data_IF_699796803419
#
_entry.id   IF_699796803419
#
_cell.length_a   1.000
_cell.length_b   1.000
_cell.length_c   1.000
_cell.angle_alpha   90.00
_cell.angle_beta   90.00
_cell.angle_gamma   90.00
#
_symmetry.space_group_name_H-M   'P 1'
#
loop_
_entity.id
_entity.type
_entity.pdbx_description
1 polymer ?
#
# COMPACT_ATOMS: atom_id res chain seq x y z
N UNK A 1 17.72 -5.79 -8.27
CA UNK A 1 17.07 -6.80 -7.56
C UNK A 1 15.26 -6.34 -7.75
N UNK A 2 14.42 -7.15 -8.05
CA UNK A 2 13.29 -6.82 -8.81
C UNK A 2 12.05 -7.04 -7.86
N UNK A 3 12.20 -8.44 -6.61
CA UNK A 3 11.54 -9.21 -5.89
C UNK A 3 10.79 -8.17 -5.06
N UNK A 4 11.87 -7.13 -4.45
CA UNK A 4 11.12 -6.33 -3.18
C UNK A 4 10.04 -5.75 -3.46
N UNK A 5 10.28 -5.00 -4.75
CA UNK A 5 9.78 -3.85 -5.06
C UNK A 5 8.18 -4.45 -5.83
N UNK A 6 8.94 -5.24 -6.53
CA UNK A 6 7.24 -6.29 -7.07
C UNK A 6 6.41 -6.74 -5.65
N UNK A 7 6.95 -7.56 -4.81
CA UNK A 7 6.23 -7.57 -3.58
C UNK A 7 5.00 -6.87 -3.30
N UNK A 8 5.81 -5.25 -2.49
CA UNK A 8 5.41 -3.79 -2.36
C UNK A 8 4.31 -3.56 -3.10
N UNK A 9 4.23 -3.25 -4.31
CA UNK A 9 3.37 -2.42 -5.26
C UNK A 9 1.84 -3.82 -5.38
N UNK A 10 2.47 -5.66 -5.87
CA UNK A 10 1.09 -6.38 -5.66
C UNK A 10 0.73 -6.44 -4.08
N UNK A 11 1.49 -6.26 -3.07
CA UNK A 11 0.29 -6.45 -1.81
C UNK A 11 -0.16 -5.27 -1.72
N UNK A 12 0.05 -3.87 -2.16
CA UNK A 12 -1.02 -2.65 -2.20
C UNK A 12 -1.73 -3.08 -2.88
N UNK A 13 -2.00 -3.43 -4.20
CA UNK A 13 -2.98 -3.47 -5.00
C UNK A 13 -3.94 -4.72 -4.46
N UNK A 14 -3.43 -5.69 -4.29
CA UNK A 14 -4.36 -6.93 -3.67
C UNK A 14 -5.25 -6.39 -2.58
N UNK A 15 -4.29 -5.49 -1.55
CA UNK A 15 -5.30 -5.17 -0.18
C UNK A 15 -6.61 -4.04 -1.36
N UNK A 16 -6.00 -3.31 -2.03
CA UNK A 16 -7.34 -2.55 -3.04
C UNK A 16 -8.08 -3.32 -3.54
N UNK A 17 -8.15 -4.56 -4.01
CA UNK A 17 -8.68 -5.26 -4.96
C UNK A 17 -10.02 -5.93 -3.84
N UNK A 18 -8.94 -6.40 -2.68
CA UNK A 18 -9.46 -6.88 -1.70
C UNK A 18 -10.92 -5.95 -1.08
N UNK A 19 -10.25 -4.63 -0.75
CA UNK A 19 -11.19 -4.08 -0.45
C UNK A 19 -12.60 -3.29 -1.47
N UNK A 20 -12.30 -3.78 -2.75
CA UNK A 20 -13.20 -3.15 -3.64
C UNK A 20 -13.98 -4.28 -3.94
N UNK A 21 -13.52 -5.39 -3.69
CA UNK A 21 -14.62 -7.22 -3.71
C UNK A 21 -15.66 -7.21 -2.41
N UNK A 22 -15.25 -6.21 -1.09
CA UNK A 22 -16.04 -6.01 0.04
C UNK A 22 -17.02 -5.34 -0.33
N UNK A 23 -16.32 -3.80 -0.87
CA UNK A 23 -17.30 -2.97 -1.46
C UNK A 23 -18.80 -3.05 -2.02
N UNK A 24 -17.85 -3.41 -3.33
CA UNK A 24 -19.21 -4.42 -4.17
C UNK A 24 -19.98 -5.43 -3.68
N UNK A 25 -19.08 -6.14 -3.16
CA UNK A 25 -20.66 -7.15 -2.42
C UNK A 25 -21.38 -6.73 -1.50
N UNK A 26 -21.01 -5.19 -0.40
CA UNK A 26 -21.87 -4.94 0.65
C UNK A 26 -22.57 -3.65 -0.16
N UNK A 27 -22.26 -2.90 -0.90
CA UNK A 27 -22.88 -1.65 -1.73
C UNK A 27 -23.97 -1.57 -2.86
N UNK A 28 -23.39 -2.98 -3.74
CA UNK A 28 -23.84 -3.27 -4.55
C UNK A 28 -23.58 -4.52 -4.56
N UNK A 29 -24.64 -5.49 -3.84
CA UNK A 29 -25.24 -6.94 -4.05
C UNK A 29 -25.42 -7.62 -5.21
N UNK A 30 -26.25 -6.69 -6.04
CA UNK A 30 -27.28 -7.36 -7.14
C UNK A 30 -25.85 -7.05 -8.76
N UNK A 31 -25.13 -6.34 -8.25
CA UNK A 31 -24.03 -6.02 -9.87
C UNK A 31 -23.32 -7.09 -9.37
N UNK A 32 -22.42 -7.41 -8.08
CA UNK A 32 -21.43 -7.86 -8.12
C UNK A 32 -22.09 -9.32 -8.25
N UNK A 33 -23.05 -10.11 -8.44
CA UNK A 33 -22.98 -11.65 -8.77
C UNK A 33 -22.74 -11.43 -10.71
N UNK A 34 -22.87 -10.23 -11.50
CA UNK A 34 -22.25 -10.25 -12.65
C UNK A 34 -20.82 -9.57 -12.86
N UNK A 35 -20.64 -9.30 -12.05
CA UNK A 35 -19.01 -8.86 -12.24
C UNK A 35 -18.06 -10.08 -12.25
N UNK A 36 -17.27 -9.23 -13.93
CA UNK A 36 -16.03 -10.77 -14.11
C UNK A 36 -14.77 -10.21 -12.99
N UNK A 37 -14.46 -11.70 -12.34
CA UNK A 37 -13.75 -11.07 -11.39
C UNK A 37 -11.82 -10.83 -12.00
N UNK A 38 -11.89 -10.73 -13.45
CA UNK A 38 -10.86 -10.98 -14.69
C UNK A 38 -10.18 -9.51 -13.70
N UNK A 39 -11.07 -8.73 -13.86
CA UNK A 39 -10.56 -7.14 -13.52
C UNK A 39 -9.72 -6.88 -12.25
N UNK A 40 -9.91 -7.76 -11.36
CA UNK A 40 -8.93 -7.62 -10.43
C UNK A 40 -7.32 -8.13 -10.66
N UNK A 41 -7.31 -9.53 -11.50
CA UNK A 41 -6.31 -9.71 -11.77
C UNK A 41 -5.55 -8.94 -13.42
N UNK A 42 -6.41 -8.40 -13.81
CA UNK A 42 -5.32 -7.32 -14.67
C UNK A 42 -5.38 -6.65 -14.07
N UNK A 43 -6.25 -5.64 -12.45
CA UNK A 43 -5.27 -4.44 -12.18
C UNK A 43 -3.75 -5.04 -11.15
N UNK A 44 -3.51 -6.49 -10.92
CA UNK A 44 -2.38 -6.69 -10.51
C UNK A 44 -1.43 -6.84 -11.59
N UNK A 45 -1.54 -7.46 -12.51
CA UNK A 45 -0.76 -7.88 -13.64
C UNK A 45 -0.62 -6.32 -13.84
N UNK A 46 -1.50 -5.18 -14.18
CA UNK A 46 -1.08 -3.64 -14.36
C UNK A 46 0.39 -3.11 -13.42
N UNK A 47 0.02 -3.24 -12.20
CA UNK A 47 1.10 -3.05 -10.82
C UNK A 47 2.15 -3.51 -11.24
N UNK A 48 2.28 -4.68 -11.47
CA UNK A 48 3.70 -5.40 -11.92
C UNK A 48 4.56 -5.20 -12.92
N UNK A 49 3.03 -4.51 -14.03
CA UNK A 49 3.73 -3.82 -15.40
C UNK A 49 4.13 -2.56 -15.51
N UNK A 50 3.94 -1.62 -14.51
CA UNK A 50 3.84 -0.45 -14.19
C UNK A 50 5.49 -0.48 -13.39
N UNK A 51 5.28 -1.29 -12.46
CA UNK A 51 6.72 -1.05 -11.52
C UNK A 51 7.71 -1.56 -12.64
N UNK A 52 7.72 -2.55 -13.13
CA UNK A 52 8.87 -3.82 -14.33
C UNK A 52 9.22 -2.23 -15.62
N UNK A 53 7.98 -1.41 -16.12
CA UNK A 53 8.41 -0.32 -16.19
C UNK A 53 9.29 0.58 -16.32
N UNK A 54 8.60 1.01 -14.74
CA UNK A 54 9.32 1.90 -13.76
C UNK A 54 11.04 1.67 -13.83
N UNK A 55 10.92 0.54 -13.31
CA UNK A 55 12.63 0.24 -13.14
C UNK A 55 13.33 0.54 -14.19
N UNK A 56 13.11 -0.16 -15.56
CA UNK A 56 13.67 -0.36 -17.12
C UNK A 56 13.66 1.29 -17.49
N UNK A 57 12.92 2.03 -17.55
CA UNK A 57 12.78 3.18 -17.62
C UNK A 57 13.68 4.43 -16.60
N UNK A 58 13.99 3.80 -15.55
CA UNK A 58 14.59 4.46 -14.48
C UNK A 58 16.10 3.73 -14.45
N UNK A 59 16.60 2.86 -15.17
CA UNK A 59 18.10 2.13 -14.83
C UNK A 59 19.05 2.97 -15.34
N UNK A 60 19.70 2.59 -14.07
CA UNK A 60 21.28 3.36 -14.60
C UNK A 60 22.86 2.70 -13.58
N UNK A 61 23.31 2.14 -14.48
CA UNK A 61 25.13 1.73 -13.58
C UNK A 61 25.42 2.75 -12.89
N UNK A 62 25.67 2.43 -11.12
CA UNK A 62 25.88 3.09 -10.52
C UNK A 62 26.40 1.93 -8.97
N UNK A 63 27.75 2.32 -8.06
CA UNK A 63 28.07 1.75 -6.99
C UNK A 63 26.46 2.28 -6.13
N UNK A 64 25.80 1.68 -5.98
CA UNK A 64 24.50 1.94 -4.59
C UNK A 64 24.91 1.28 -3.16
N UNK A 65 23.66 1.43 -2.45
CA UNK A 65 23.55 0.60 -1.12
C UNK A 65 22.43 -0.29 -1.59
N UNK A 66 22.23 -1.32 -0.86
CA UNK A 66 21.90 -2.47 -1.01
C UNK A 66 19.75 -1.50 -0.55
N UNK A 67 19.15 -1.26 -1.05
CA UNK A 67 17.85 -0.74 -0.73
C UNK A 67 17.08 -1.00 -1.75
N UNK A 68 15.93 -0.81 -1.10
CA UNK A 68 14.73 -1.35 -2.01
C UNK A 68 14.00 -0.41 -2.99
N UNK A 69 14.51 0.97 -2.85
CA UNK A 69 14.17 2.20 -3.62
C UNK A 69 15.31 2.48 -4.48
N UNK A 70 16.18 1.67 -4.59
CA UNK A 70 17.89 1.77 -5.32
C UNK A 70 17.46 2.05 -6.98
N UNK A 71 16.74 0.85 -7.19
CA UNK A 71 16.54 0.24 -8.51
C UNK A 71 15.64 1.93 -9.21
N UNK A 72 14.86 2.49 -8.20
CA UNK A 72 14.49 3.56 -8.95
C UNK A 72 15.63 4.73 -8.68
N UNK A 73 15.00 5.94 -9.89
CA UNK A 73 16.22 7.21 -9.67
C UNK A 73 15.16 8.31 -10.05
N UNK A 74 15.96 9.46 -8.95
CA UNK A 74 15.66 10.49 -9.24
C UNK A 74 13.88 10.36 -9.12
N UNK A 75 13.23 10.86 -10.32
CA UNK A 75 11.98 11.02 -10.55
C UNK A 75 11.09 9.79 -10.62
N UNK A 76 12.06 8.67 -10.84
CA UNK A 76 11.34 7.24 -10.49
C UNK A 76 10.93 6.90 -8.90
N UNK A 77 11.53 7.72 -8.07
CA UNK A 77 11.09 7.43 -6.57
C UNK A 77 9.96 8.09 -6.63
N UNK A 78 10.03 9.29 -6.61
CA UNK A 78 9.01 9.98 -6.46
C UNK A 78 7.91 9.39 -7.58
N UNK A 79 7.76 8.80 -8.42
CA UNK A 79 6.59 8.32 -9.22
C UNK A 79 6.19 6.91 -8.34
N UNK A 80 6.98 6.26 -7.91
CA UNK A 80 6.91 5.36 -7.21
C UNK A 80 5.86 5.31 -6.15
N UNK A 81 6.93 6.15 -5.47
CA UNK A 81 6.02 6.63 -3.76
C UNK A 81 4.83 7.23 -4.13
N UNK A 82 4.53 8.06 -5.21
CA UNK A 82 3.37 8.68 -5.39
C UNK A 82 2.16 7.50 -5.95
N UNK A 83 2.94 6.56 -6.78
CA UNK A 83 1.36 5.64 -7.09
C UNK A 83 1.42 4.93 -5.62
N UNK A 84 2.14 3.96 -4.81
CA UNK A 84 1.98 3.50 -3.54
C UNK A 84 1.14 3.86 -2.52
N UNK A 85 1.52 5.43 -3.15
CA UNK A 85 0.43 6.45 -1.97
C UNK A 85 -1.02 6.22 -2.46
N UNK A 86 -1.12 6.56 -3.50
CA UNK A 86 -2.39 6.85 -4.24
C UNK A 86 -3.31 5.49 -4.44
N UNK A 87 -2.29 4.40 -4.35
CA UNK A 87 -2.91 3.30 -4.10
C UNK A 87 -3.84 3.04 -2.97
N UNK A 88 -3.17 3.40 -1.77
CA UNK A 88 -3.21 3.28 0.16
C UNK A 88 -4.08 3.91 0.02
N UNK A 89 -4.26 5.49 -0.18
CA UNK A 89 -5.04 6.43 0.22
C UNK A 89 -6.80 5.95 -0.78
N UNK A 90 -6.62 5.42 -2.17
CA UNK A 90 -7.64 4.66 -2.38
C UNK A 90 -8.31 3.14 -1.98
N UNK A 91 -7.68 2.98 -1.30
CA UNK A 91 -8.01 1.36 -0.42
C UNK A 91 -8.38 1.83 0.89
N UNK A 92 -7.77 3.36 1.32
CA UNK A 92 -8.68 3.82 2.76
C UNK A 92 -9.52 4.37 2.55
N UNK A 93 -10.17 4.58 1.42
CA UNK A 93 -11.39 5.19 0.88
C UNK A 93 -12.02 4.57 0.61
N UNK A 94 -11.92 3.23 -0.04
CA UNK A 94 -12.77 1.78 0.12
C UNK A 94 -13.16 1.36 1.14
N UNK A 95 -12.30 1.19 2.21
CA UNK A 95 -12.38 0.50 3.45
C UNK A 95 -13.27 1.69 4.23
N UNK A 96 -13.13 3.01 4.25
CA UNK A 96 -14.35 4.01 4.50
C UNK A 96 -15.71 3.30 4.25
N UNK A 97 -15.75 3.23 3.04
CA UNK A 97 -17.41 2.89 2.42
C UNK A 97 -17.77 1.81 2.69
N UNK A 98 -16.81 0.85 2.78
CA UNK A 98 -17.22 -0.45 3.17
C UNK A 98 -17.98 -0.50 4.82
N UNK A 99 -17.15 0.05 5.59
CA UNK A 99 -17.63 0.38 6.81
C UNK A 99 -18.44 1.50 6.87
N UNK A 100 -19.12 2.48 6.25
CA UNK A 100 -20.41 3.46 5.84
C UNK A 100 -21.33 2.23 5.60
N UNK A 101 -21.15 1.55 4.64
CA UNK A 101 -22.15 0.11 4.12
C UNK A 101 -22.58 -1.04 4.96
N UNK A 102 -21.57 -1.28 5.69
CA UNK A 102 -21.63 -2.42 6.78
C UNK A 102 -22.62 -1.28 8.02
N UNK A 103 -22.60 -0.18 8.47
CA UNK A 103 -23.36 0.90 8.79
C UNK A 103 -24.87 0.59 9.10
N UNK A 104 -24.68 0.31 7.65
CA UNK A 104 -26.32 0.04 7.20
C UNK A 104 -27.33 -0.85 7.54
N UNK A 105 -26.37 -2.36 7.19
CA UNK A 105 -26.61 -3.02 7.23
C UNK A 105 -26.78 -4.32 8.70
N UNK A 106 -27.90 -4.46 8.88
CA UNK A 106 -27.72 -5.53 10.33
C UNK A 106 -27.41 -6.97 9.89
N UNK A 107 -26.18 -7.36 11.22
CA UNK A 107 -26.32 -8.69 11.40
C UNK A 107 -25.25 -9.67 10.70
N UNK A 108 -24.24 -9.18 10.22
CA UNK A 108 -23.74 -10.91 10.83
C UNK A 108 -22.45 -10.03 11.65
N UNK A 109 -22.19 -10.30 12.87
CA UNK A 109 -21.06 -10.58 13.71
C UNK A 109 -19.77 -11.21 12.90
N UNK A 110 -19.37 -12.01 12.39
CA UNK A 110 -18.39 -12.30 11.45
C UNK A 110 -17.85 -10.90 10.18
N UNK A 111 -19.14 -10.74 9.72
CA UNK A 111 -18.84 -9.75 9.22
C UNK A 111 -18.04 -8.60 9.36
N UNK A 112 -18.72 -8.12 10.22
CA UNK A 112 -18.21 -7.07 11.41
C UNK A 112 -16.51 -7.04 11.82
N UNK A 113 -16.85 -8.43 12.34
CA UNK A 113 -15.11 -8.65 12.44
C UNK A 113 -13.82 -8.48 11.51
N UNK A 114 -14.39 -9.25 10.60
CA UNK A 114 -13.28 -9.47 9.15
C UNK A 114 -13.05 -7.90 8.52
N UNK A 115 -14.06 -6.78 8.75
CA UNK A 115 -13.90 -5.33 8.30
C UNK A 115 -13.35 -4.79 9.28
N UNK A 116 -13.04 -5.06 10.53
CA UNK A 116 -12.71 -4.21 11.56
C UNK A 116 -11.01 -4.91 11.70
N UNK A 117 -10.71 -6.04 11.39
CA UNK A 117 -9.16 -6.55 10.92
C UNK A 117 -8.66 -5.91 9.79
N UNK A 118 -9.47 -5.76 8.64
CA UNK A 118 -8.55 -4.79 7.69
C UNK A 118 -9.07 -3.77 7.80
N UNK A 119 -9.96 -2.94 8.49
CA UNK A 119 -9.29 -1.88 8.90
C UNK A 119 -8.37 -1.37 9.83
N UNK A 120 -8.01 -2.22 10.60
CA UNK A 120 -6.66 -1.98 11.64
C UNK A 120 -5.10 -1.92 10.01
N UNK A 121 -5.53 -3.40 9.26
CA UNK A 121 -4.73 -3.07 8.31
C UNK A 121 -4.22 -2.08 7.68
N UNK A 122 -5.65 -1.67 7.56
CA UNK A 122 -5.13 -0.33 6.12
C UNK A 122 -4.63 0.70 7.05
N UNK A 123 -5.51 0.93 7.92
CA UNK A 123 -5.03 2.08 9.16
C UNK A 123 -3.38 2.05 9.43
N UNK A 124 -3.12 0.79 9.69
CA UNK A 124 -1.71 0.60 9.76
C UNK A 124 -0.43 1.02 8.40
N UNK A 125 -0.97 0.67 7.25
CA UNK A 125 -0.52 0.55 6.51
C UNK A 125 -0.39 1.88 5.82
N UNK A 126 -1.34 2.79 5.25
CA UNK A 126 -1.57 3.80 5.37
C UNK A 126 -0.69 4.96 6.44
N UNK A 127 -0.78 4.65 7.64
CA UNK A 127 -0.11 5.48 8.22
C UNK A 127 1.66 5.01 8.16
N UNK A 128 2.09 4.02 8.14
CA UNK A 128 3.27 3.78 7.47
C UNK A 128 3.76 4.63 5.96
N UNK A 129 2.86 4.43 5.02
CA UNK A 129 3.21 5.00 3.68
C UNK A 129 2.95 6.71 3.87
N UNK A 130 2.48 7.21 4.85
CA UNK A 130 2.09 8.58 5.13
C UNK A 130 3.23 9.12 6.21
N UNK A 131 3.64 8.68 7.88
CA UNK A 131 4.59 8.64 8.19
C UNK A 131 5.88 9.23 8.18
N UNK A 132 6.30 8.48 6.62
CA UNK A 132 7.69 7.69 6.37
C UNK A 132 7.90 9.21 5.48
N UNK A 133 6.92 9.20 4.49
CA UNK A 133 7.31 10.57 3.44
C UNK A 133 7.30 12.10 4.20
N UNK A 134 6.65 12.57 5.22
CA UNK A 134 6.18 13.56 6.64
C UNK A 134 7.61 13.80 7.18
N UNK A 135 7.93 12.83 7.94
CA UNK A 135 8.83 12.57 8.90
C UNK A 135 10.48 12.97 7.77
N UNK A 136 10.40 12.64 6.51
CA UNK A 136 11.31 13.14 5.85
C UNK A 136 11.19 14.82 5.12
N UNK A 137 10.29 14.97 4.74
CA UNK A 137 9.79 16.52 4.64
C UNK A 137 9.96 17.49 5.92
N UNK A 138 10.25 16.80 7.05
CA UNK A 138 10.08 17.62 8.28
C UNK A 138 11.70 17.69 8.21
N UNK A 139 12.56 16.74 7.95
CA UNK A 139 13.98 16.63 8.44
C UNK A 139 14.90 17.67 7.24
N UNK A 140 14.22 17.78 5.83
CA UNK A 140 14.77 18.58 5.10
C UNK A 140 14.44 20.11 5.50
N UNK A 141 13.70 20.67 6.34
CA UNK A 141 13.57 21.84 6.74
C UNK A 141 13.35 21.88 8.28
N UNK A 142 14.30 20.95 8.93
CA UNK A 142 15.44 21.05 10.36
C UNK A 142 16.66 21.40 9.17
N UNK A 143 17.29 22.04 9.99
CA UNK A 143 18.59 22.50 9.07
C UNK A 143 19.64 21.37 9.76
N UNK A 144 19.90 20.27 9.05
CA UNK A 144 20.12 19.45 9.73
C UNK A 144 21.45 18.99 8.84
N UNK A 145 22.63 18.16 9.03
CA UNK A 145 23.60 17.80 8.53
C UNK A 145 23.30 16.99 7.79
N UNK A 146 23.62 16.78 6.31
CA UNK A 146 23.37 15.82 5.27
C UNK A 146 23.69 14.69 5.64
N UNK A 147 24.36 13.94 6.67
CA UNK A 147 24.47 12.57 7.19
C UNK A 147 23.80 12.51 8.13
N UNK A 148 22.99 13.55 8.99
CA UNK A 148 22.15 13.34 9.99
C UNK A 148 20.89 12.65 8.90
N UNK A 149 20.62 13.62 8.08
CA UNK A 149 19.63 13.51 7.31
C UNK A 149 19.38 11.85 6.40
N UNK A 150 20.63 11.58 6.07
CA UNK A 150 20.73 10.23 5.58
C UNK A 150 20.42 9.23 6.59
N UNK A 151 20.75 9.50 8.09
CA UNK A 151 20.49 8.51 8.82
C UNK A 151 19.15 8.59 9.65
N UNK A 152 18.79 9.41 10.07
CA UNK A 152 16.60 10.26 10.05
C UNK A 152 16.20 8.96 8.76
N UNK A 153 16.39 9.56 7.65
CA UNK A 153 15.60 8.82 6.26
C UNK A 153 16.18 7.25 5.82
N UNK A 154 17.45 6.89 6.54
CA UNK A 154 17.23 5.49 6.60
C UNK A 154 16.36 4.72 7.66
N UNK A 155 16.37 5.32 8.79
CA UNK A 155 15.61 4.98 10.00
C UNK A 155 14.10 4.89 10.00
N UNK A 156 13.06 6.11 9.38
CA UNK A 156 12.28 5.52 9.14
C UNK A 156 11.58 4.93 8.26
N UNK A 157 12.46 4.93 7.28
CA UNK A 157 11.90 2.77 6.45
C UNK A 157 11.62 2.35 7.02
N UNK A 158 11.81 1.78 8.46
CA UNK A 158 11.36 1.13 9.45
C UNK A 158 9.47 0.72 9.59
N UNK A 159 8.78 2.30 9.47
CA UNK A 159 7.37 2.16 9.95
C UNK A 159 6.96 1.38 8.39
N UNK A 160 7.44 1.86 7.37
CA UNK A 160 7.05 1.09 6.05
C UNK A 160 6.69 -0.51 6.62
N UNK A 161 8.32 -0.90 6.79
CA UNK A 161 8.45 -2.49 6.52
C UNK A 161 7.66 -3.02 8.16
N UNK A 162 7.31 -2.09 9.08
CA UNK A 162 6.35 -3.00 10.02
C UNK A 162 5.17 -2.88 9.84
N UNK A 163 4.72 -1.62 8.78
CA UNK A 163 3.26 -2.05 8.60
C UNK A 163 2.66 -3.27 7.40
N UNK A 164 4.24 -3.33 6.25
CA UNK A 164 4.16 -4.85 5.99
C UNK A 164 4.35 -5.76 6.61
N UNK A 165 4.83 -6.15 7.77
CA UNK A 165 5.14 -7.58 8.37
C UNK A 165 3.90 -7.81 9.40
N UNK A 166 3.11 -6.33 9.67
CA UNK A 166 1.97 -6.77 10.93
C UNK A 166 0.99 -7.07 10.25
N UNK A 167 1.19 -7.41 8.38
CA UNK A 167 -0.58 -7.40 8.00
C UNK A 167 -0.73 -9.54 8.03
N UNK A 168 0.64 -9.88 7.82
CA UNK A 168 0.50 -11.66 8.38
C UNK A 168 -0.03 -11.85 9.91
N UNK A 169 0.39 -11.42 11.41
CA UNK A 169 0.01 -11.84 12.21
C UNK A 169 -1.53 -11.30 12.45
N UNK A 170 -2.04 -9.95 12.03
CA UNK A 170 -3.71 -9.27 11.50
C UNK A 170 -4.65 -10.55 10.65
N UNK A 171 -3.88 -10.92 9.89
CA UNK A 171 -5.30 -12.06 9.42
C UNK A 171 -4.82 -13.42 9.61
N UNK A 172 -3.75 -14.13 10.19
CA UNK A 172 -3.99 -15.32 11.05
C UNK A 172 -4.39 -15.15 12.32
N UNK A 173 -4.19 -13.70 13.24
CA UNK A 173 -4.98 -13.97 14.96
C UNK A 173 -6.54 -13.33 14.47
N UNK A 174 -6.78 -13.29 13.72
CA UNK A 174 -8.67 -12.95 13.30
C UNK A 174 -9.16 -14.11 13.09
N UNK A 175 -9.31 -15.18 13.90
CA UNK A 175 -10.00 -16.36 14.23
C UNK A 175 -10.93 -16.16 15.01
#
# INVERSE_FOLDING_TARGET
MFLPEMGISIGCSCILCVGLDRMLSVVFAARYLSLNKLYYHLLIIGSCVFVAWLMVASYQERVATCEILTPFLDKGIDLFAQATLAINMASALVYFMVWVGLRSQADSTVMKRIVKSLFIIVAVDVSGWVITPALFALYEHLNLNAQQIFAWAFFNKIFINVALSIKLPIYYSTR
#
